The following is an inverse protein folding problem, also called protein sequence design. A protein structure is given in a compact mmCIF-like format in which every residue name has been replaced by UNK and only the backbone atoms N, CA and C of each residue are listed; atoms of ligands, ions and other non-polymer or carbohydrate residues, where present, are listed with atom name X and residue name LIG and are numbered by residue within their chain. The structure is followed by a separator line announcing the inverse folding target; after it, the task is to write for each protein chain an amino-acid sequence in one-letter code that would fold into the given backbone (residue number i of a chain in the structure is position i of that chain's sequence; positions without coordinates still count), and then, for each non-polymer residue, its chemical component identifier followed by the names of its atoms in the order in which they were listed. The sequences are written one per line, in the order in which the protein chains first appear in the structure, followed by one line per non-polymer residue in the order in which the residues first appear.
data_IF_832948030281
#
_entry.id   IF_832948030281
#
_cell.length_a   1.000
_cell.length_b   1.000
_cell.length_c   1.000
_cell.angle_alpha   90.00
_cell.angle_beta   90.00
_cell.angle_gamma   90.00
#
_symmetry.space_group_name_H-M   'P 1'
#
loop_
_entity.id
_entity.type
_entity.pdbx_description
1 polymer ?
#
# COMPACT_ATOMS: atom_id res chain seq x y z
N UNK A 1 -12.86 15.00 16.15
CA UNK A 1 -12.74 14.63 14.62
C UNK A 1 -12.88 13.23 14.33
N UNK A 2 -14.29 13.25 13.20
CA UNK A 2 -15.17 12.83 12.89
C UNK A 2 -14.21 11.02 12.38
N UNK A 3 -14.69 9.84 12.70
CA UNK A 3 -14.14 8.75 12.03
C UNK A 3 -13.83 9.02 10.78
N UNK A 4 -14.81 9.36 10.02
CA UNK A 4 -14.60 9.75 8.18
C UNK A 4 -13.32 10.39 7.71
N UNK A 5 -13.17 11.51 8.58
CA UNK A 5 -11.98 12.29 8.35
C UNK A 5 -10.47 11.25 8.67
N UNK A 6 -10.45 10.34 9.62
CA UNK A 6 -9.26 9.69 9.82
C UNK A 6 -9.32 8.76 8.51
N UNK A 7 -10.38 7.88 8.42
CA UNK A 7 -10.31 6.65 7.67
C UNK A 7 -10.29 7.45 6.18
N UNK A 8 -10.12 8.49 5.74
CA UNK A 8 -9.88 9.53 4.32
C UNK A 8 -8.28 10.06 4.44
N UNK A 9 -7.60 9.93 5.62
CA UNK A 9 -6.32 10.53 5.99
C UNK A 9 -5.42 8.72 5.61
N UNK A 10 -6.16 7.73 6.09
CA UNK A 10 -5.24 6.89 5.88
C UNK A 10 -5.33 6.25 4.43
N UNK A 11 -6.90 6.55 3.57
CA UNK A 11 -7.11 6.18 2.50
C UNK A 11 -5.53 7.14 1.20
N UNK A 12 -5.29 8.41 2.18
CA UNK A 12 -4.57 8.34 1.14
C UNK A 12 -3.01 8.45 1.62
N UNK A 13 -2.74 8.21 3.16
CA UNK A 13 -1.07 8.12 3.64
C UNK A 13 -0.87 6.40 3.27
N UNK A 14 -1.74 5.50 3.41
CA UNK A 14 -1.45 3.94 3.09
C UNK A 14 -0.50 3.98 1.98
N UNK A 15 -1.29 4.05 0.72
CA UNK A 15 -0.63 4.06 -0.24
C UNK A 15 0.48 4.30 -0.53
N UNK A 16 0.83 5.60 -0.43
CA UNK A 16 2.27 6.30 0.47
C UNK A 16 3.04 5.94 0.70
N UNK A 17 2.82 4.98 1.93
CA UNK A 17 3.76 4.48 3.01
C UNK A 17 3.93 2.99 1.92
N UNK A 18 3.23 2.66 1.14
CA UNK A 18 3.08 1.32 0.36
C UNK A 18 4.10 1.35 -0.39
N UNK A 19 4.49 2.13 -1.14
CA UNK A 19 5.33 2.54 -2.60
C UNK A 19 6.76 3.31 -1.39
N UNK A 20 6.60 3.72 -0.20
CA UNK A 20 7.98 3.82 -0.08
C UNK A 20 8.48 2.44 0.44
N UNK A 21 7.73 1.70 1.07
CA UNK A 21 8.41 -0.04 1.89
C UNK A 21 8.29 -0.50 0.68
N UNK A 22 8.20 -0.73 -0.32
CA UNK A 22 8.16 -1.07 -1.68
C UNK A 22 9.58 -0.70 -1.93
N UNK A 23 10.15 0.61 -2.12
CA UNK A 23 11.24 1.46 -2.45
C UNK A 23 12.52 0.73 -1.81
N UNK A 24 12.25 0.55 -0.47
CA UNK A 24 12.94 0.63 0.52
C UNK A 24 13.03 -1.61 0.39
N UNK A 25 12.41 -1.91 -0.35
CA UNK A 25 12.33 -3.60 -0.73
C UNK A 25 13.26 -3.53 -1.55
N UNK A 26 13.26 -3.15 -3.07
CA UNK A 26 13.97 -2.91 -4.24
C UNK A 26 15.21 -2.69 -4.05
N UNK A 27 15.34 -1.63 -3.11
CA UNK A 27 17.30 -0.69 -2.85
C UNK A 27 17.89 -1.70 -1.80
N UNK A 28 17.16 -2.53 -0.99
CA UNK A 28 18.03 -3.74 -0.06
C UNK A 28 17.95 -4.99 -1.46
N UNK A 29 17.48 -5.19 -1.80
CA UNK A 29 17.29 -6.47 -3.02
C UNK A 29 18.46 -6.09 -3.67
N UNK A 30 18.25 -5.03 -4.38
CA UNK A 30 19.63 -4.20 -5.26
C UNK A 30 20.70 -4.42 -4.71
N UNK A 31 21.13 -3.81 -3.44
CA UNK A 31 22.28 -4.04 -2.24
C UNK A 31 22.74 -5.02 -2.13
N UNK A 32 21.83 -6.00 -2.01
CA UNK A 32 22.28 -7.64 -1.33
C UNK A 32 22.74 -8.17 -2.79
N UNK A 33 22.16 -8.07 -4.02
CA UNK A 33 22.38 -8.45 -5.44
C UNK A 33 24.07 -7.89 -5.51
N UNK A 34 24.50 -6.41 -5.60
CA UNK A 34 25.69 -6.28 -5.85
C UNK A 34 26.59 -6.58 -4.51
N UNK A 35 26.13 -6.94 -3.10
CA UNK A 35 27.39 -7.11 -2.21
C UNK A 35 27.43 -8.63 -2.42
N UNK A 36 26.53 -9.39 -3.50
CA UNK A 36 26.88 -10.80 -4.09
C UNK A 36 27.92 -11.12 -4.67
N UNK A 37 27.62 -10.13 -6.16
CA UNK A 37 28.51 -10.01 -6.62
C UNK A 37 30.39 -9.50 -6.31
N UNK A 38 29.95 -8.02 -5.40
CA UNK A 38 31.68 -7.78 -4.79
C UNK A 38 32.12 -8.92 -4.09
N UNK A 39 31.31 -9.82 -2.85
CA UNK A 39 31.75 -10.93 -2.28
C UNK A 39 32.27 -11.86 -3.27
N UNK A 40 31.72 -12.36 -4.00
CA UNK A 40 32.33 -13.42 -5.39
C UNK A 40 33.52 -12.67 -5.65
N UNK A 41 33.49 -11.53 -6.42
CA UNK A 41 34.79 -10.91 -6.71
C UNK A 41 36.04 -11.06 -5.84
N UNK A 42 35.66 -10.86 -5.01
CA UNK A 42 36.65 -10.78 -4.00
C UNK A 42 36.96 -12.24 -3.29
N UNK A 43 36.44 -12.92 -3.34
CA UNK A 43 36.89 -14.14 -3.56
C UNK A 43 38.08 -15.10 -4.30
N UNK A 44 37.75 -14.79 -5.71
CA UNK A 44 38.65 -15.04 -6.49
C UNK A 44 39.98 -14.20 -6.44
N UNK A 45 40.07 -13.33 -5.66
CA UNK A 45 41.92 -12.98 -5.35
C UNK A 45 42.41 -13.85 -4.83
N UNK A 46 43.81 -14.02 -5.26
CA UNK A 46 45.06 -14.78 -4.68
C UNK A 46 45.14 -13.86 -3.29
N UNK A 47 44.89 -12.69 -3.21
CA UNK A 47 45.23 -12.23 -1.43
C UNK A 47 44.27 -12.61 -1.18
N UNK A 48 44.94 -13.11 0.50
CA UNK A 48 44.54 -13.22 1.59
C UNK A 48 43.45 -12.77 2.65
N UNK A 49 43.85 -10.99 2.04
CA UNK A 49 43.19 -10.33 2.68
C UNK A 49 41.77 -9.71 2.34
N UNK A 50 41.90 -10.00 0.76
CA UNK A 50 40.74 -9.72 -0.21
C UNK A 50 39.98 -10.80 -0.19
N UNK A 51 40.69 -11.77 0.26
CA UNK A 51 39.36 -13.26 0.43
C UNK A 51 38.51 -13.51 1.90
N UNK A 52 38.83 -12.98 2.68
CA UNK A 52 38.35 -12.57 4.51
C UNK A 52 37.53 -11.22 4.41
N UNK A 53 37.74 -10.19 3.68
CA UNK A 53 37.15 -9.35 3.33
C UNK A 53 35.67 -9.93 2.48
N UNK A 54 35.88 -10.63 1.13
CA UNK A 54 35.11 -11.33 0.56
C UNK A 54 34.14 -11.94 1.32
N UNK A 55 34.17 -13.18 2.50
CA UNK A 55 33.95 -13.83 3.19
C UNK A 55 32.86 -13.33 4.21
N UNK A 56 33.45 -11.78 4.74
CA UNK A 56 32.53 -10.82 5.60
C UNK A 56 31.46 -9.96 4.82
N UNK A 57 31.28 -10.04 3.61
CA UNK A 57 30.43 -9.23 2.41
C UNK A 57 29.45 -10.30 2.58
N UNK A 58 29.66 -11.46 2.08
CA UNK A 58 28.69 -12.90 1.67
C UNK A 58 28.34 -13.14 3.06
N UNK A 59 28.36 -13.09 4.74
CA UNK A 59 27.93 -13.32 5.59
C UNK A 59 26.89 -12.21 5.76
N UNK A 60 26.83 -10.84 4.99
CA UNK A 60 25.63 -9.93 5.31
C UNK A 60 24.67 -9.62 4.59
N UNK A 61 24.86 -10.87 3.64
CA UNK A 61 23.60 -11.16 2.25
C UNK A 61 22.34 -11.46 2.94
N UNK A 62 22.77 -12.55 3.61
CA UNK A 62 21.35 -13.27 3.96
C UNK A 62 20.41 -12.46 4.74
N UNK A 63 20.97 -11.79 5.95
CA UNK A 63 20.27 -11.12 6.68
C UNK A 63 19.30 -9.65 5.84
N UNK A 64 20.22 -9.33 4.91
CA UNK A 64 19.89 -7.86 3.71
C UNK A 64 18.51 -8.20 3.17
N UNK A 65 18.82 -9.90 2.29
CA UNK A 65 18.09 -10.49 1.40
C UNK A 65 16.78 -11.01 2.22
N UNK A 66 16.74 -11.37 3.76
CA UNK A 66 15.95 -11.49 4.54
C UNK A 66 15.03 -10.30 4.57
N UNK A 67 15.51 -9.21 4.82
CA UNK A 67 14.87 -7.65 5.24
C UNK A 67 14.00 -7.62 4.09
N UNK A 68 14.89 -7.50 2.91
CA UNK A 68 14.36 -7.14 1.51
C UNK A 68 13.15 -7.94 1.30
N UNK A 69 12.88 -9.23 1.41
CA UNK A 69 11.67 -10.03 0.94
C UNK A 69 10.38 -9.59 2.13
N UNK A 70 11.09 -9.23 3.72
CA UNK A 70 9.52 -8.97 4.62
C UNK A 70 9.13 -8.11 4.06
N UNK A 71 10.12 -6.71 3.62
CA UNK A 71 9.62 -5.34 2.82
C UNK A 71 8.47 -5.63 2.02
N UNK A 72 8.93 -6.63 1.03
CA UNK A 72 8.43 -7.15 -0.57
C UNK A 72 7.05 -7.35 0.12
N UNK A 73 6.77 -8.51 1.12
CA UNK A 73 5.64 -8.87 1.58
C UNK A 73 4.40 -8.16 2.18
N UNK A 74 5.34 -6.89 2.93
CA UNK A 74 4.78 -5.82 3.12
C UNK A 74 3.74 -5.12 2.62
N UNK A 75 4.81 -4.72 1.67
CA UNK A 75 4.57 -3.91 -0.03
C UNK A 75 3.18 -4.52 -0.50
N UNK A 76 3.16 -5.90 -0.47
CA UNK A 76 1.96 -6.82 -1.29
C UNK A 76 0.70 -6.53 -0.34
N UNK A 77 0.99 -6.50 0.81
CA UNK A 77 -0.11 -6.05 2.41
C UNK A 77 -0.80 -5.07 2.09
N UNK A 78 -0.16 -4.10 1.29
CA UNK A 78 -0.84 -2.55 1.65
C UNK A 78 -2.03 -2.48 0.36
N UNK A 79 -3.03 -2.35 1.25
CA UNK A 79 -4.15 -2.37 0.43
C UNK A 79 -4.34 -0.72 -0.66
N UNK A 80 -5.11 -1.15 -2.00
CA UNK A 80 -4.84 0.13 -2.99
C UNK A 80 -6.38 1.33 -2.08
N UNK A 81 -5.90 2.43 -2.85
CA UNK A 81 -6.83 3.76 -2.05
C UNK A 81 -8.29 3.27 -2.67
N UNK A 82 -8.40 2.96 -3.70
CA UNK A 82 -10.17 2.69 -4.30
C UNK A 82 -10.68 1.46 -2.91
N UNK A 83 -9.41 0.40 -2.72
CA UNK A 83 -10.14 -0.34 -1.96
C UNK A 83 -10.59 0.12 -0.14
N UNK A 84 -9.52 1.14 0.21
CA UNK A 84 -9.67 1.65 1.62
C UNK A 84 -11.34 2.24 1.41
N UNK A 85 -11.24 3.37 0.16
CA UNK A 85 -12.53 4.11 -0.07
C UNK A 85 -13.61 2.98 0.07
N UNK A 86 -14.03 2.01 -1.01
CA UNK A 86 -15.02 1.08 -1.03
C UNK A 86 -14.45 0.33 0.44
N UNK A 87 -14.00 0.38 1.21
CA UNK A 87 -14.29 -0.17 2.28
C UNK A 87 -15.01 1.05 3.41
N UNK A 88 -14.64 2.09 3.46
CA UNK A 88 -15.39 3.34 3.97
C UNK A 88 -16.35 3.48 3.48
N UNK A 89 -17.44 3.04 1.77
CA UNK A 89 -18.38 3.46 1.48
C UNK A 89 -19.08 2.19 2.25
N UNK A 90 -18.76 1.13 2.07
CA UNK A 90 -19.54 0.09 3.00
C UNK A 90 -19.77 0.79 4.38
N UNK A 91 -18.90 0.38 4.65
CA UNK A 91 -19.24 0.94 6.31
C UNK A 91 -20.51 2.47 6.49
N UNK A 92 -19.93 3.53 5.67
CA UNK A 92 -21.42 4.45 5.66
C UNK A 92 -22.39 3.72 5.00
N UNK A 93 -22.28 3.19 4.02
CA UNK A 93 -23.49 3.23 2.90
C UNK A 93 -24.44 2.29 4.19
N UNK A 94 -23.76 1.27 4.80
CA UNK A 94 -24.63 0.96 5.94
C UNK A 94 -25.45 1.22 7.03
N UNK A 95 -24.16 2.38 7.39
CA UNK A 95 -25.18 3.38 8.49
C UNK A 95 -26.03 3.89 7.85
N UNK A 96 -26.02 4.39 6.46
CA UNK A 96 -27.29 5.22 6.13
C UNK A 96 -28.34 4.38 5.82
N UNK A 97 -28.20 3.33 5.18
CA UNK A 97 -28.74 1.66 5.19
C UNK A 97 -29.98 1.75 6.52
N UNK A 98 -29.51 2.02 7.68
CA UNK A 98 -29.61 1.15 8.97
C UNK A 98 -30.86 2.29 9.64
N UNK A 99 -29.84 3.88 9.59
CA UNK A 99 -30.95 4.72 9.81
C UNK A 99 -31.96 4.87 9.60
N UNK A 100 -33.14 5.27 10.37
CA UNK A 100 -34.57 5.84 9.93
C UNK A 100 -34.04 6.80 8.89
N UNK A 101 -33.69 7.66 9.92
CA UNK A 101 -33.57 9.18 9.22
C UNK A 101 -32.75 9.39 7.65
N UNK A 102 -31.81 8.38 7.47
CA UNK A 102 -31.39 8.78 5.79
C UNK A 102 -32.50 7.95 5.42
N UNK A 103 -33.06 6.80 5.89
CA UNK A 103 -34.06 6.01 4.82
C UNK A 103 -35.46 7.20 4.47
N UNK A 104 -35.54 7.97 5.07
CA UNK A 104 -36.49 9.10 4.92
C UNK A 104 -36.19 10.46 3.83
N UNK A 105 -34.57 10.52 4.34
CA UNK A 105 -33.47 11.59 3.55
C UNK A 105 -33.42 11.14 1.94
N UNK A 106 -33.35 10.03 1.81
CA UNK A 106 -32.94 9.20 0.40
C UNK A 106 -34.09 8.68 -0.25
N UNK A 107 -35.28 8.42 0.20
CA UNK A 107 -36.65 8.87 -0.66
C UNK A 107 -37.28 10.13 -0.67
N UNK A 108 -36.79 11.15 0.01
CA UNK A 108 -36.77 12.31 -0.92
C UNK A 108 -36.25 12.99 -1.55
N UNK A 109 -35.02 12.68 -1.51
CA UNK A 109 -34.14 12.66 -2.63
C UNK A 109 -34.06 12.12 -3.78
N UNK A 110 -34.86 10.99 -4.02
CA UNK A 110 -35.62 9.92 -5.05
C UNK A 110 -36.75 10.30 -5.59
N UNK A 111 -37.34 10.88 -4.96
CA UNK A 111 -38.67 11.44 -5.20
C UNK A 111 -38.75 13.37 -5.59
N UNK A 112 -37.04 13.65 -5.60
CA UNK A 112 -37.18 15.07 -6.25
C UNK A 112 -36.34 15.05 -7.99
N UNK A 113 -35.57 13.93 -7.93
CA UNK A 113 -34.74 13.44 -9.14
C UNK A 113 -35.55 12.52 -9.86
N UNK A 114 -36.67 12.35 -9.70
CA UNK A 114 -37.65 11.85 -10.45
C UNK A 114 -38.47 12.50 -10.86
N UNK A 115 -38.65 13.59 -10.19
CA UNK A 115 -39.48 15.39 -10.85
C UNK A 115 -38.42 15.76 -11.58
N UNK A 116 -37.46 15.93 -11.45
CA UNK A 116 -36.32 16.50 -12.95
C UNK A 116 -36.31 16.06 -13.54
N UNK A 117 -36.10 14.64 -13.53
CA UNK A 117 -35.61 13.57 -14.31
C UNK A 117 -37.59 13.58 -15.77
N UNK A 118 -38.47 14.24 -14.94
CA UNK A 118 -39.58 14.43 -15.65
C UNK A 118 -39.93 15.30 -16.35
N UNK A 119 -39.54 16.61 -15.54
CA UNK A 119 -39.91 17.78 -15.88
C UNK A 119 -38.54 17.84 -17.53
N UNK A 120 -37.53 17.33 -17.58
CA UNK A 120 -36.67 17.49 -18.58
C UNK A 120 -36.83 16.21 -19.99
N UNK A 121 -38.40 15.54 -19.88
CA UNK A 121 -38.73 14.55 -20.87
C UNK A 121 -40.03 15.52 -20.97
N UNK A 122 -40.27 16.18 -20.73
CA UNK A 122 -41.57 17.17 -21.00
C UNK A 122 -41.01 18.21 -22.08
N UNK A 123 -39.95 18.93 -21.91
CA UNK A 123 -38.94 19.47 -22.55
C UNK A 123 -38.36 19.46 -24.11
#
# INVERSE_FOLDING_TARGET
MNNLSWILYVADAVPRAGVLVGFVSVALGVGAFALLILGGLLRGQRDQGLQVAGKHLHRKVPPLLGAAVIFAFAATLTPSRSTILMIAASEVGETVASSPEAREMMTEVQSAIRAQIRRLAEE
#
